data_IF_424347246913
#
_entry.id   IF_424347246913
#
_cell.length_a   1.000
_cell.length_b   1.000
_cell.length_c   1.000
_cell.angle_alpha   90.00
_cell.angle_beta   90.00
_cell.angle_gamma   90.00
#
_symmetry.space_group_name_H-M   'P 1'
#
loop_
_entity.id
_entity.type
_entity.pdbx_description
1 polymer ?
#
# COMPACT_ATOMS: atom_id res chain seq x y z
N UNK A 1 10.89 -27.16 -61.66
CA UNK A 1 11.23 -27.58 -60.34
C UNK A 1 11.05 -26.35 -59.44
N UNK A 2 11.10 -27.04 -58.34
CA UNK A 2 10.06 -25.82 -57.67
C UNK A 2 10.29 -24.09 -57.14
N UNK A 3 9.66 -23.26 -57.15
CA UNK A 3 10.28 -22.10 -56.25
C UNK A 3 9.44 -22.14 -54.79
N UNK A 4 10.57 -21.95 -54.12
CA UNK A 4 10.60 -22.36 -52.74
C UNK A 4 9.23 -20.86 -52.49
N UNK A 5 7.86 -21.32 -51.85
CA UNK A 5 7.79 -20.04 -50.54
C UNK A 5 8.35 -20.09 -49.45
N UNK A 6 9.03 -18.42 -49.34
CA UNK A 6 9.27 -18.61 -47.78
C UNK A 6 7.83 -17.20 -47.42
N UNK A 7 7.45 -17.59 -46.53
CA UNK A 7 6.50 -16.81 -45.63
C UNK A 7 7.36 -16.45 -44.72
N UNK A 8 7.52 -14.75 -44.41
CA UNK A 8 8.26 -14.61 -43.22
C UNK A 8 7.31 -14.12 -42.45
N UNK A 9 6.80 -15.23 -41.38
CA UNK A 9 5.82 -15.12 -40.37
C UNK A 9 6.38 -13.95 -39.61
N UNK A 10 6.91 -13.03 -39.40
CA UNK A 10 6.86 -11.63 -38.48
C UNK A 10 5.66 -12.15 -37.83
N UNK A 11 5.60 -12.89 -36.24
CA UNK A 11 5.22 -12.90 -35.00
C UNK A 11 6.00 -12.00 -34.54
N UNK A 12 5.69 -10.58 -34.66
CA UNK A 12 5.61 -10.32 -33.32
C UNK A 12 5.19 -10.11 -31.92
N UNK A 13 5.41 -10.86 -30.80
CA UNK A 13 4.95 -11.22 -30.20
C UNK A 13 5.46 -10.11 -29.22
N UNK A 14 4.76 -9.21 -29.18
CA UNK A 14 4.80 -7.79 -28.76
C UNK A 14 3.85 -7.97 -27.26
N UNK A 15 4.71 -9.13 -26.15
CA UNK A 15 4.02 -9.34 -25.30
C UNK A 15 4.05 -8.19 -24.23
N UNK A 16 3.25 -6.84 -24.86
CA UNK A 16 2.83 -6.93 -23.60
C UNK A 16 1.87 -7.79 -23.16
N UNK A 17 2.43 -7.82 -21.94
CA UNK A 17 1.83 -8.90 -20.79
C UNK A 17 1.04 -7.70 -20.35
N UNK A 18 -0.66 -7.35 -20.37
CA UNK A 18 -1.26 -6.89 -19.49
C UNK A 18 -0.93 -7.12 -18.36
N UNK A 19 -0.10 -6.71 -17.59
CA UNK A 19 -0.32 -6.78 -16.16
C UNK A 19 -1.08 -6.03 -16.08
N UNK A 20 -2.49 -6.95 -15.40
CA UNK A 20 -3.85 -6.04 -14.90
C UNK A 20 -3.01 -5.54 -13.65
N UNK A 21 -3.46 -3.85 -14.07
CA UNK A 21 -2.70 -3.08 -13.09
C UNK A 21 -4.02 -3.72 -12.09
N UNK A 22 -3.41 -4.21 -11.09
CA UNK A 22 -4.48 -4.40 -9.84
C UNK A 22 -5.07 -3.28 -9.64
N UNK A 23 -6.33 -2.98 -9.47
CA UNK A 23 -6.92 -1.84 -8.77
C UNK A 23 -6.86 -1.94 -7.52
N UNK A 24 -6.44 -1.00 -7.15
CA UNK A 24 -5.98 -0.68 -5.44
C UNK A 24 -6.86 -1.63 -5.11
N UNK A 25 -6.79 -2.51 -4.17
CA UNK A 25 -7.13 -3.14 -3.77
C UNK A 25 -7.68 -2.35 -2.66
N UNK A 26 -8.99 -1.80 -2.32
CA UNK A 26 -9.73 -0.67 -1.74
C UNK A 26 -9.30 -1.18 -0.26
N UNK A 27 -8.37 -0.24 0.07
CA UNK A 27 -7.97 -0.41 1.78
C UNK A 27 -9.47 0.38 2.84
N UNK A 28 -10.29 0.72 2.13
CA UNK A 28 -11.92 0.44 2.56
C UNK A 28 -11.87 1.53 3.40
N UNK A 29 -10.76 2.43 3.24
CA UNK A 29 -10.82 3.91 4.17
C UNK A 29 -12.39 4.61 4.52
N UNK A 30 -12.97 4.43 3.57
CA UNK A 30 -14.54 4.54 3.31
C UNK A 30 -15.78 3.70 4.38
N UNK A 31 -14.94 2.76 4.15
CA UNK A 31 -15.50 1.94 4.66
C UNK A 31 -15.44 1.73 6.55
N UNK A 32 -14.18 1.45 6.87
CA UNK A 32 -13.62 2.20 7.86
C UNK A 32 -13.76 3.08 8.74
N UNK A 33 -13.68 4.43 7.96
CA UNK A 33 -14.17 5.66 8.75
C UNK A 33 -15.95 5.90 8.93
N UNK A 34 -16.77 5.24 8.36
CA UNK A 34 -18.34 4.85 8.42
C UNK A 34 -18.65 3.99 9.06
N UNK A 35 -17.78 2.56 9.46
CA UNK A 35 -18.74 1.56 10.27
C UNK A 35 -17.69 1.27 11.54
N UNK A 36 -16.51 1.60 11.61
CA UNK A 36 -15.83 1.35 12.53
C UNK A 36 -15.71 2.76 13.56
N UNK A 37 -16.43 2.32 14.96
CA UNK A 37 -17.17 3.12 15.57
C UNK A 37 -16.12 2.98 17.19
N UNK A 38 -14.76 4.17 17.57
CA UNK A 38 -14.24 3.71 18.76
C UNK A 38 -14.75 4.97 19.80
N UNK A 39 -14.08 4.07 20.53
CA UNK A 39 -14.54 5.33 21.62
C UNK A 39 -13.28 6.95 21.61
N UNK A 40 -13.98 8.00 22.18
CA UNK A 40 -13.48 9.47 22.16
C UNK A 40 -11.99 8.97 22.76
N UNK A 41 -11.39 8.17 23.42
CA UNK A 41 -9.92 8.46 24.29
C UNK A 41 -9.39 7.35 23.66
N UNK A 42 -9.85 6.58 22.55
CA UNK A 42 -8.82 5.89 21.82
C UNK A 42 -7.77 6.55 20.83
N UNK A 43 -6.62 5.84 20.81
CA UNK A 43 -5.53 6.71 20.09
C UNK A 43 -4.35 5.51 19.52
N UNK A 44 -4.40 5.68 18.39
CA UNK A 44 -3.41 4.97 17.50
C UNK A 44 -2.65 5.83 16.85
N UNK A 45 -1.45 5.03 17.22
CA UNK A 45 0.22 5.44 16.44
C UNK A 45 -0.24 5.34 14.82
N UNK A 46 0.26 7.08 14.14
CA UNK A 46 -0.37 7.07 12.76
C UNK A 46 0.88 7.47 12.28
N UNK A 47 1.43 7.18 11.42
CA UNK A 47 2.73 7.47 10.46
C UNK A 47 2.01 8.06 9.95
N UNK A 48 3.17 9.57 10.30
CA UNK A 48 3.43 10.72 9.57
C UNK A 48 4.46 11.53 8.82
N UNK A 49 4.74 11.78 7.53
CA UNK A 49 6.43 11.73 7.34
C UNK A 49 6.76 10.90 7.47
N UNK A 50 6.44 9.70 6.80
CA UNK A 50 7.31 8.38 6.86
C UNK A 50 8.01 8.80 5.68
N UNK A 51 9.83 8.20 5.99
CA UNK A 51 11.02 8.30 5.09
C UNK A 51 11.05 7.03 4.31
N UNK A 52 11.05 6.66 3.02
CA UNK A 52 11.18 5.80 2.03
C UNK A 52 12.03 4.68 2.63
N UNK A 53 12.63 4.54 3.79
CA UNK A 53 13.27 3.32 3.97
C UNK A 53 12.63 2.82 5.09
N UNK A 54 11.42 3.51 5.82
CA UNK A 54 10.42 2.96 6.58
C UNK A 54 9.29 3.09 6.31
N UNK A 55 8.80 2.79 5.32
CA UNK A 55 7.28 2.41 4.71
C UNK A 55 6.61 1.47 5.49
N UNK A 56 7.37 0.22 4.63
CA UNK A 56 7.12 -1.12 5.01
C UNK A 56 7.32 -1.77 6.38
N UNK A 57 7.72 -0.52 7.14
CA UNK A 57 7.63 -0.76 8.71
C UNK A 57 6.77 0.17 9.54
N UNK A 58 6.28 1.23 8.15
CA UNK A 58 4.80 2.17 8.85
C UNK A 58 3.72 1.14 8.52
N UNK A 59 3.73 0.52 7.32
CA UNK A 59 2.43 -0.15 6.99
C UNK A 59 2.22 -1.20 8.46
N UNK A 60 3.25 -1.74 8.35
CA UNK A 60 3.08 -3.32 10.09
C UNK A 60 2.76 -2.67 10.90
N UNK A 61 2.70 -1.25 11.44
CA UNK A 61 2.50 -0.49 12.77
C UNK A 61 1.14 -0.04 11.84
N UNK A 62 0.69 0.30 10.90
CA UNK A 62 -0.69 0.60 10.72
C UNK A 62 -1.28 -0.86 11.00
N UNK A 63 -1.06 -2.15 10.37
CA UNK A 63 -1.51 -3.67 10.30
C UNK A 63 -1.48 -3.59 11.78
N UNK A 64 -0.65 -3.57 12.51
CA UNK A 64 -0.53 -3.93 14.13
C UNK A 64 -1.57 -2.97 14.74
N UNK A 65 -1.65 -1.64 14.60
CA UNK A 65 -2.61 -1.21 15.46
C UNK A 65 -4.12 -1.41 14.83
N UNK A 66 -4.38 -1.77 13.57
CA UNK A 66 -5.54 -2.12 13.56
C UNK A 66 -6.24 -3.93 13.67
N UNK A 67 -4.98 -4.88 13.61
CA UNK A 67 -5.23 -6.33 14.10
C UNK A 67 -5.28 -5.92 16.09
N UNK A 68 -4.35 -5.30 17.11
CA UNK A 68 -4.55 -4.92 17.71
C UNK A 68 -5.32 -3.82 18.81
N UNK A 69 -5.02 -2.65 18.61
CA UNK A 69 -5.87 -1.76 19.30
C UNK A 69 -7.42 -0.98 18.94
N UNK A 70 -7.03 -1.13 17.39
CA UNK A 70 -8.58 -0.83 16.55
C UNK A 70 -9.38 -1.71 16.95
N UNK A 71 -9.03 -3.40 16.91
CA UNK A 71 -10.12 -4.43 17.32
C UNK A 71 -10.39 -4.94 18.79
N UNK A 72 -9.71 -4.46 19.74
CA UNK A 72 -9.54 -4.11 21.08
C UNK A 72 -10.83 -3.37 21.26
N UNK A 73 -10.59 -2.03 21.09
CA UNK A 73 -11.22 -0.76 21.73
C UNK A 73 -12.67 -0.34 20.41
N UNK A 74 -12.63 -1.18 19.44
CA UNK A 74 -13.58 -0.12 18.60
C UNK A 74 -14.77 -1.51 18.20
N UNK A 75 -15.94 -1.03 17.85
CA UNK A 75 -16.64 -1.29 17.33
C UNK A 75 -16.81 -1.59 15.77
N UNK A 76 -17.08 -2.77 14.97
CA UNK A 76 -16.71 -3.20 13.92
C UNK A 76 -17.51 -4.40 13.43
N UNK A 77 -19.01 -4.32 13.65
CA UNK A 77 -19.75 -5.06 12.70
C UNK A 77 -19.98 -6.08 11.96
N UNK A 78 -18.93 -5.28 10.93
CA UNK A 78 -19.19 -5.88 9.59
C UNK A 78 -17.59 -6.46 9.61
N UNK A 79 -16.71 -6.35 9.85
CA UNK A 79 -15.12 -6.99 10.17
C UNK A 79 -14.51 -6.37 8.44
N UNK A 80 -14.92 -4.85 8.81
CA UNK A 80 -13.73 -4.19 7.70
C UNK A 80 -12.61 -3.90 8.31
N UNK A 81 -12.47 -3.79 9.76
CA UNK A 81 -10.68 -3.69 10.08
C UNK A 81 -9.77 -5.36 9.33
N UNK A 82 -10.44 -6.53 9.51
CA UNK A 82 -10.02 -7.67 9.43
C UNK A 82 -9.56 -7.49 7.83
N UNK A 83 -10.64 -6.78 6.92
CA UNK A 83 -10.61 -6.54 5.47
C UNK A 83 -9.00 -5.56 5.20
N UNK A 84 -9.02 -4.31 5.94
CA UNK A 84 -8.05 -3.66 6.02
C UNK A 84 -6.66 -4.34 6.39
N UNK A 85 -6.38 -5.11 7.28
CA UNK A 85 -5.49 -5.84 7.92
C UNK A 85 -4.90 -7.43 6.48
N UNK A 86 -6.09 -7.74 6.07
CA UNK A 86 -5.56 -8.75 5.17
C UNK A 86 -4.84 -7.52 4.09
N UNK A 87 -5.54 -6.86 3.74
CA UNK A 87 -4.96 -5.92 2.09
C UNK A 87 -3.26 -5.44 2.96
N UNK A 88 -3.30 -4.94 3.79
CA UNK A 88 -1.77 -4.77 4.26
C UNK A 88 -0.76 -5.69 4.54
N UNK A 89 -1.31 -6.63 4.70
CA UNK A 89 -0.44 -7.87 4.90
C UNK A 89 0.11 -8.67 3.89
N UNK A 90 -0.89 -8.41 2.47
CA UNK A 90 -0.21 -8.20 1.09
C UNK A 90 0.35 -7.37 0.78
N UNK A 91 0.13 -6.17 1.06
CA UNK A 91 1.28 -5.24 0.30
C UNK A 91 2.30 -5.28 1.24
N UNK A 92 2.71 -5.66 2.52
CA UNK A 92 4.03 -6.07 3.03
C UNK A 92 4.57 -6.74 2.62
N UNK A 93 4.06 -8.35 2.31
CA UNK A 93 4.51 -9.05 1.68
C UNK A 93 4.80 -8.40 0.00
N UNK A 94 4.02 -7.86 -0.34
CA UNK A 94 4.56 -7.47 -2.24
C UNK A 94 6.01 -6.72 -1.99
N UNK A 95 6.40 -5.89 -1.03
CA UNK A 95 7.21 -4.76 -0.48
C UNK A 95 8.29 -5.62 -0.42
N UNK A 96 8.17 -6.92 0.85
CA UNK A 96 9.13 -7.48 0.97
C UNK A 96 9.75 -7.77 0.21
N UNK A 97 8.67 -8.99 -0.80
CA UNK A 97 9.85 -9.49 -1.79
C UNK A 97 10.56 -8.53 -2.89
N UNK A 98 10.01 -7.28 -3.21
CA UNK A 98 10.89 -5.95 -4.00
C UNK A 98 12.02 -6.07 -2.96
N UNK A 99 12.20 -6.53 -1.75
CA UNK A 99 13.44 -5.98 -0.87
C UNK A 99 13.32 -4.92 -0.30
N UNK A 100 12.32 -4.42 -0.11
CA UNK A 100 11.79 -3.65 0.86
C UNK A 100 11.41 -3.92 2.35
N UNK A 101 12.08 -4.83 3.01
CA UNK A 101 11.28 -5.57 3.84
C UNK A 101 11.78 -4.88 5.57
N UNK A 102 11.09 -5.08 6.50
CA UNK A 102 10.82 -4.54 7.43
C UNK A 102 12.30 -4.22 8.04
N UNK A 103 12.24 -2.93 9.11
CA UNK A 103 13.57 -2.75 9.85
C UNK A 103 13.27 -2.42 11.07
N UNK A 104 14.28 -3.25 11.75
CA UNK A 104 14.17 -2.80 13.50
C UNK A 104 14.80 -1.44 13.79
N UNK A 105 14.78 -0.55 13.05
CA UNK A 105 15.62 0.93 13.23
C UNK A 105 14.46 1.68 13.87
N UNK A 106 15.11 1.84 15.41
CA UNK A 106 14.88 2.72 16.33
C UNK A 106 13.95 4.26 15.59
N UNK A 107 14.59 4.25 13.94
CA UNK A 107 14.03 5.61 13.26
C UNK A 107 12.37 5.13 13.13
N UNK A 108 12.20 3.92 12.50
CA UNK A 108 10.93 3.63 11.93
C UNK A 108 10.07 2.96 12.99
N UNK A 109 10.21 2.93 14.51
CA UNK A 109 9.89 2.70 15.28
C UNK A 109 8.27 3.00 15.34
N UNK A 110 7.33 2.25 15.88
CA UNK A 110 5.83 2.57 15.38
C UNK A 110 5.55 3.80 16.62
N UNK A 111 5.81 3.37 18.05
CA UNK A 111 5.70 4.64 18.98
C UNK A 111 6.79 5.98 18.73
N UNK A 112 7.18 6.04 17.76
CA UNK A 112 8.28 7.39 16.77
C UNK A 112 6.87 8.43 16.29
N UNK A 113 5.87 7.79 15.82
CA UNK A 113 4.85 8.38 15.20
C UNK A 113 3.55 9.14 16.26
N UNK A 114 2.89 10.06 15.79
CA UNK A 114 2.12 10.55 16.66
C UNK A 114 0.85 9.71 17.22
N UNK A 115 -0.04 9.34 18.29
CA UNK A 115 -0.81 8.91 18.22
C UNK A 115 -2.21 10.13 18.04
N UNK A 116 -2.62 9.24 17.43
CA UNK A 116 -3.97 10.50 16.62
C UNK A 116 -5.68 9.48 16.58
N UNK A 117 -6.83 10.45 16.90
CA UNK A 117 -8.40 9.88 16.68
C UNK A 117 -8.03 8.77 15.71
N UNK A 118 -8.82 7.95 15.27
CA UNK A 118 -9.19 6.79 14.67
C UNK A 118 -9.41 7.65 13.08
N UNK A 119 -10.59 8.52 13.08
CA UNK A 119 -10.43 9.04 11.95
C UNK A 119 -9.61 9.90 11.63
N UNK A 120 -8.26 10.64 12.15
CA UNK A 120 -7.45 11.07 11.45
C UNK A 120 -6.48 9.92 11.44
N UNK A 121 -5.92 8.97 12.14
CA UNK A 121 -5.08 7.98 11.71
C UNK A 121 -5.53 7.30 10.41
N UNK A 122 -6.88 7.22 10.10
CA UNK A 122 -7.44 6.25 8.36
C UNK A 122 -6.92 7.42 7.70
N UNK A 123 -6.90 8.40 7.32
CA UNK A 123 -6.25 9.84 6.84
C UNK A 123 -5.10 9.99 6.79
N UNK A 124 -3.98 9.38 7.71
CA UNK A 124 -2.97 9.36 7.83
C UNK A 124 -2.54 7.85 6.98
N UNK A 125 -3.31 6.95 7.04
CA UNK A 125 -2.78 6.08 6.61
C UNK A 125 -2.74 5.77 4.40
N UNK A 126 -4.06 6.63 4.04
CA UNK A 126 -4.32 6.83 3.42
C UNK A 126 -3.19 7.48 2.70
N UNK A 127 -2.86 8.63 3.31
CA UNK A 127 -1.62 9.17 2.59
C UNK A 127 -0.34 8.27 2.70
N UNK A 128 0.12 7.34 3.26
CA UNK A 128 1.31 6.10 3.30
C UNK A 128 0.95 5.96 2.32
N UNK A 129 0.01 5.10 1.99
CA UNK A 129 -0.55 3.92 0.46
C UNK A 129 -0.14 5.00 -0.84
N UNK A 130 -0.77 6.53 -1.09
CA UNK A 130 -0.47 7.47 -1.76
C UNK A 130 1.21 7.40 -1.71
N UNK A 131 1.81 7.55 -0.90
CA UNK A 131 3.12 7.57 -0.89
C UNK A 131 4.03 6.33 -1.72
N UNK A 132 3.41 5.21 -1.53
CA UNK A 132 3.85 4.18 -2.04
C UNK A 132 3.08 3.90 -3.70
N UNK A 133 2.14 4.32 -3.60
CA UNK A 133 1.61 4.20 -5.18
C UNK A 133 2.12 5.32 -5.95
N UNK A 134 2.94 6.68 -5.80
CA UNK A 134 3.42 7.58 -6.27
C UNK A 134 4.76 6.88 -7.23
N UNK A 135 5.21 6.06 -6.84
CA UNK A 135 6.28 5.05 -7.78
C UNK A 135 5.06 4.03 -8.62
N UNK A 136 4.12 4.38 -8.97
CA UNK A 136 3.64 3.47 -9.41
C UNK A 136 2.35 4.65 -11.17
N UNK A 137 2.58 5.97 -10.73
CA UNK A 137 1.94 6.42 -11.93
C UNK A 137 2.37 7.64 -12.53
N UNK A 138 2.67 7.60 -13.72
CA UNK A 138 1.03 8.40 -14.46
C UNK A 138 0.70 7.81 -15.89
N UNK A 139 -0.74 7.74 -15.87
CA UNK A 139 -1.20 7.74 -17.50
C UNK A 139 -1.44 8.85 -17.33
N UNK A 140 -1.23 10.04 -17.76
CA UNK A 140 -2.02 11.56 -18.05
C UNK A 140 -0.84 12.64 -17.13
N UNK A 141 0.00 12.28 -16.12
CA UNK A 141 0.71 13.74 -16.12
C UNK A 141 2.11 13.82 -16.81
N UNK A 142 2.74 14.58 -17.62
CA UNK A 142 4.01 14.71 -18.85
C UNK A 142 4.60 15.43 -18.13
N UNK A 143 4.89 15.26 -16.54
CA UNK A 143 6.13 15.91 -15.75
C UNK A 143 6.43 15.26 -15.17
N UNK A 144 8.17 14.85 -16.07
CA UNK A 144 9.57 14.70 -15.03
C UNK A 144 9.12 13.74 -14.20
N UNK A 145 9.56 12.63 -14.37
CA UNK A 145 10.29 11.51 -13.67
C UNK A 145 11.51 10.82 -14.14
N UNK A 146 12.41 11.79 -15.37
CA UNK A 146 13.90 11.92 -14.99
C UNK A 146 14.83 11.75 -14.28
N UNK A 147 15.61 10.80 -13.58
CA UNK A 147 16.38 11.40 -12.96
C UNK A 147 17.80 10.16 -12.59
N UNK A 148 18.16 9.81 -13.96
CA UNK A 148 19.19 8.70 -13.67
C UNK A 148 19.29 7.19 -13.04
N UNK A 149 19.09 6.45 -13.96
CA UNK A 149 19.83 4.62 -14.25
C UNK A 149 21.52 5.31 -14.91
N UNK A 150 22.48 5.35 -14.20
CA UNK A 150 23.46 4.91 -14.93
C UNK A 150 24.10 3.94 -15.34
#
# INVERSE_FOLDING_TARGET
MGYFIRIAFWITLSGCLLTNSFPISDFGAYYLRKHVECPSESTFYAPRNVEKRCITTALDCVRRELSGTVREECEDPREYVDDAVEYLDLQIEERSGKGHALTDSRECACERWPETSFSEFVGDVLSLLELENICVLPVNALVNCCGNCA
#
